data_IF_895263191509
#
_entry.id   IF_895263191509
#
_cell.length_a   1.000
_cell.length_b   1.000
_cell.length_c   1.000
_cell.angle_alpha   90.00
_cell.angle_beta   90.00
_cell.angle_gamma   90.00
#
_symmetry.space_group_name_H-M   'P 1'
#
loop_
_entity.id
_entity.type
_entity.pdbx_description
1 polymer ?
#
# COMPACT_ATOMS: atom_id res chain seq x y z
N UNK A 1 11.12 6.82 20.30
CA UNK A 1 10.01 6.77 19.41
C UNK A 1 9.83 7.96 19.39
N UNK A 2 9.33 8.96 20.60
CA UNK A 2 9.39 10.61 20.17
C UNK A 2 10.37 10.97 19.77
N UNK A 3 11.95 10.74 20.14
CA UNK A 3 13.07 11.53 19.87
C UNK A 3 13.39 11.70 18.71
N UNK A 4 13.05 10.70 17.75
CA UNK A 4 13.46 10.94 16.42
C UNK A 4 12.23 11.10 15.22
N UNK A 5 10.82 11.50 15.62
CA UNK A 5 10.17 12.36 15.33
C UNK A 5 10.86 13.77 15.38
N UNK A 6 10.67 13.76 16.63
CA UNK A 6 11.17 15.54 16.28
C UNK A 6 11.92 16.33 15.48
N UNK A 7 13.36 15.32 15.67
CA UNK A 7 14.61 15.57 14.81
C UNK A 7 14.28 15.77 13.47
N UNK A 8 13.37 14.45 12.85
CA UNK A 8 12.46 14.57 11.30
C UNK A 8 12.37 15.44 11.07
N UNK A 9 11.43 16.46 11.63
CA UNK A 9 10.67 17.10 11.63
C UNK A 9 11.33 18.37 11.51
N UNK A 10 12.02 19.02 12.84
CA UNK A 10 13.19 19.85 12.77
C UNK A 10 14.22 19.62 11.18
N UNK A 11 14.66 18.63 10.73
CA UNK A 11 15.47 18.34 9.56
C UNK A 11 14.62 18.60 8.34
N UNK A 12 13.41 18.06 8.33
CA UNK A 12 12.44 18.78 7.18
C UNK A 12 12.19 19.81 7.16
N UNK A 13 12.19 21.02 8.20
CA UNK A 13 11.72 22.37 8.20
C UNK A 13 13.46 22.73 7.51
N UNK A 14 14.39 22.20 7.90
CA UNK A 14 15.50 22.86 7.01
C UNK A 14 16.07 22.39 6.11
N UNK A 15 15.66 21.15 5.67
CA UNK A 15 15.49 21.23 4.09
C UNK A 15 14.40 22.00 3.29
N UNK A 16 13.18 22.49 3.79
CA UNK A 16 12.25 23.08 3.08
C UNK A 16 13.17 24.56 2.81
N UNK A 17 14.01 25.29 3.66
CA UNK A 17 14.75 26.38 3.63
C UNK A 17 15.93 25.99 3.06
N UNK A 18 16.57 24.95 2.40
CA UNK A 18 17.78 24.94 1.68
C UNK A 18 17.36 24.40 -0.01
N UNK A 19 16.79 23.41 0.59
CA UNK A 19 16.28 22.99 -0.76
C UNK A 19 14.95 23.23 -1.79
N UNK A 20 15.33 25.13 -2.04
CA UNK A 20 14.53 25.58 -2.94
C UNK A 20 14.03 25.43 -3.98
N UNK A 21 14.56 24.81 -4.48
CA UNK A 21 14.37 24.19 -5.86
C UNK A 21 14.14 23.15 -6.48
N UNK A 22 13.56 22.09 -5.35
CA UNK A 22 13.00 20.98 -5.27
C UNK A 22 11.97 20.22 -4.78
N UNK A 23 11.45 20.78 -4.39
CA UNK A 23 10.04 20.76 -3.01
C UNK A 23 9.58 19.68 -2.91
N UNK A 24 9.06 18.96 -4.36
CA UNK A 24 8.20 18.15 -4.65
C UNK A 24 9.05 16.78 -3.96
N UNK A 25 10.38 16.31 -4.58
CA UNK A 25 11.13 15.26 -4.11
C UNK A 25 11.23 15.42 -2.80
N UNK A 26 11.58 16.31 -2.12
CA UNK A 26 11.66 16.51 -0.84
C UNK A 26 10.25 15.73 0.18
N UNK A 27 8.91 16.30 -0.07
CA UNK A 27 7.97 15.93 0.03
C UNK A 27 7.93 14.31 -0.26
N UNK A 28 8.45 13.95 -1.39
CA UNK A 28 7.99 11.94 -1.38
C UNK A 28 9.28 11.55 -0.95
N UNK A 29 10.36 11.98 -0.35
CA UNK A 29 11.36 11.31 0.83
C UNK A 29 10.85 11.50 1.97
N UNK A 30 10.12 12.50 2.45
CA UNK A 30 9.52 12.65 3.98
C UNK A 30 8.22 11.52 3.84
N UNK A 31 7.70 11.74 2.88
CA UNK A 31 6.27 10.27 3.15
C UNK A 31 7.13 9.28 2.81
N UNK A 32 8.08 8.88 2.08
CA UNK A 32 8.27 7.47 1.96
C UNK A 32 9.11 6.96 3.50
N UNK A 33 9.98 8.35 4.32
CA UNK A 33 10.43 8.10 5.57
C UNK A 33 9.03 7.49 6.38
N UNK A 34 8.38 8.36 6.53
CA UNK A 34 7.20 8.25 7.57
C UNK A 34 5.95 6.73 7.08
N UNK A 35 6.11 6.58 6.18
CA UNK A 35 5.71 5.30 5.61
C UNK A 35 6.56 4.07 6.51
N UNK A 36 7.74 3.61 6.00
CA UNK A 36 8.90 2.95 6.62
C UNK A 36 8.20 3.10 8.46
N UNK A 37 8.51 4.04 9.25
CA UNK A 37 8.07 4.00 10.27
C UNK A 37 6.92 4.10 10.91
N UNK A 38 5.79 3.75 10.09
CA UNK A 38 4.32 3.20 10.21
C UNK A 38 3.64 4.21 10.67
N UNK A 39 4.19 5.80 10.48
CA UNK A 39 3.40 7.06 10.36
C UNK A 39 2.49 7.04 9.06
N UNK A 40 1.07 7.16 8.92
CA UNK A 40 0.88 6.88 7.83
C UNK A 40 -0.24 7.76 7.49
N UNK A 41 -0.70 8.60 8.68
CA UNK A 41 -1.09 10.30 8.54
C UNK A 41 0.23 11.31 8.03
N UNK A 42 1.47 11.11 8.63
CA UNK A 42 2.36 12.14 8.53
C UNK A 42 2.59 11.88 7.04
N UNK A 43 2.76 10.78 6.70
CA UNK A 43 2.98 10.31 5.31
C UNK A 43 2.21 10.82 4.19
N UNK A 44 0.94 10.56 4.33
CA UNK A 44 -0.11 11.28 3.56
C UNK A 44 -0.29 12.64 3.08
N UNK A 45 -0.42 13.20 4.15
CA UNK A 45 0.08 14.63 4.84
C UNK A 45 1.31 15.03 3.58
N UNK A 46 2.23 14.50 3.49
CA UNK A 46 3.64 15.26 2.74
C UNK A 46 3.30 14.41 1.01
N UNK A 47 2.36 13.10 1.04
CA UNK A 47 1.80 13.18 -0.46
C UNK A 47 1.05 14.24 -0.88
N UNK A 48 0.42 14.65 -0.06
CA UNK A 48 -0.60 15.75 -0.75
C UNK A 48 0.42 17.23 -0.61
N UNK A 49 1.11 17.29 0.09
CA UNK A 49 1.97 18.44 -0.09
C UNK A 49 3.03 18.16 -1.85
N UNK A 50 3.43 16.99 -1.86
CA UNK A 50 3.83 17.18 -3.01
C UNK A 50 2.87 16.10 -4.64
N UNK A 51 1.51 16.50 -4.36
CA UNK A 51 0.86 16.70 -5.11
C UNK A 51 -0.28 18.36 -5.51
N UNK A 52 0.45 18.57 -4.36
CA UNK A 52 0.22 20.31 -4.03
C UNK A 52 1.07 21.07 -5.18
N UNK A 53 2.10 20.89 -4.96
CA UNK A 53 3.32 21.35 -5.98
C UNK A 53 3.65 20.71 -7.63
N UNK A 54 3.37 19.29 -7.49
CA UNK A 54 3.27 18.89 -8.95
C UNK A 54 2.21 17.75 -8.92
N UNK A 55 1.01 18.35 -9.58
CA UNK A 55 -0.17 17.72 -9.39
C UNK A 55 0.03 16.32 -10.82
N UNK A 56 0.66 16.26 -11.32
CA UNK A 56 1.28 15.30 -12.12
C UNK A 56 2.27 14.55 -11.82
N UNK A 57 2.53 14.35 -10.47
CA UNK A 57 3.97 13.38 -10.14
C UNK A 57 3.21 12.31 -9.69
N UNK A 58 3.86 11.26 -10.56
CA UNK A 58 3.64 9.81 -9.97
C UNK A 58 3.69 9.21 -8.98
N UNK A 59 4.88 9.31 -7.67
CA UNK A 59 5.13 9.25 -6.98
C UNK A 59 4.41 9.26 -6.00
N UNK A 60 3.95 10.99 -5.89
CA UNK A 60 2.97 11.22 -5.12
C UNK A 60 1.75 9.85 -4.94
N UNK A 61 1.15 10.03 -5.96
CA UNK A 61 -0.27 9.21 -6.03
C UNK A 61 0.38 7.27 -6.04
N UNK A 62 1.80 7.11 -6.01
CA UNK A 62 1.94 5.79 -5.99
C UNK A 62 1.86 5.93 -4.17
N UNK A 63 2.73 6.60 -3.26
CA UNK A 63 2.95 6.88 -2.00
C UNK A 63 1.65 6.69 -1.71
N UNK A 64 0.36 7.32 -1.96
CA UNK A 64 -0.85 7.10 -1.50
C UNK A 64 -1.41 5.84 -1.52
N UNK A 65 -1.38 5.76 -2.74
CA UNK A 65 -1.74 3.94 -2.60
C UNK A 65 -1.50 2.34 -2.23
N UNK A 66 -0.10 3.34 -1.66
CA UNK A 66 0.62 2.21 -0.48
C UNK A 66 0.06 3.01 0.71
N UNK A 67 -0.28 4.01 1.12
CA UNK A 67 -1.04 4.30 2.06
C UNK A 67 -2.32 3.51 2.69
N UNK A 68 -3.09 3.89 1.25
CA UNK A 68 -4.61 2.94 1.32
C UNK A 68 -4.17 1.62 1.38
N UNK A 69 -3.24 1.15 1.02
CA UNK A 69 -3.03 0.04 1.22
C UNK A 69 -2.94 -1.05 2.56
N UNK A 70 -1.98 -0.04 3.02
CA UNK A 70 -1.94 -0.39 4.22
C UNK A 70 -2.91 -0.15 5.36
N UNK A 71 -3.75 0.77 5.00
CA UNK A 71 -5.07 1.01 5.92
C UNK A 71 -6.33 0.06 5.58
N UNK A 72 -6.07 -1.28 5.03
CA UNK A 72 -6.86 -1.79 4.00
C UNK A 72 -7.60 -1.66 3.14
N UNK A 73 -7.96 -0.49 2.59
CA UNK A 73 -8.82 0.43 1.98
C UNK A 73 -8.19 0.03 0.27
N UNK A 74 -8.46 -1.22 0.19
CA UNK A 74 -7.68 -1.83 -1.17
C UNK A 74 -8.82 -1.10 -2.38
N UNK A 75 -9.84 -0.76 -2.54
CA UNK A 75 -10.50 -0.19 -3.41
C UNK A 75 -10.19 1.48 -3.58
N UNK A 76 -9.58 2.60 -2.41
CA UNK A 76 -8.66 3.10 -3.12
C UNK A 76 -7.43 3.06 -3.24
N UNK A 77 -6.73 2.21 -2.63
CA UNK A 77 -5.10 1.62 -3.66
C UNK A 77 -5.37 1.28 -4.96
N UNK A 78 -6.52 0.78 -4.98
CA UNK A 78 -6.35 0.60 -6.31
C UNK A 78 -6.64 1.61 -7.45
N UNK A 79 -7.64 2.83 -7.17
CA UNK A 79 -7.80 3.88 -7.94
C UNK A 79 -6.59 4.76 -7.69
N UNK A 80 -5.57 4.78 -6.81
CA UNK A 80 -4.28 5.46 -6.85
C UNK A 80 -3.56 4.87 -7.71
N UNK A 81 -3.32 3.22 -8.10
CA UNK A 81 -2.13 3.13 -8.72
C UNK A 81 -2.66 2.90 -10.04
N UNK A 82 -3.55 2.95 -10.42
CA UNK A 82 -3.94 3.28 -11.55
C UNK A 82 -3.96 4.80 -12.52
N UNK A 83 -4.33 5.56 -11.47
CA UNK A 83 -3.78 7.21 -11.54
C UNK A 83 -2.13 6.97 -11.88
N UNK A 84 -1.62 6.64 -10.82
CA UNK A 84 -0.02 6.36 -10.82
C UNK A 84 0.91 5.68 -12.20
N UNK A 85 -0.35 4.71 -13.02
CA UNK A 85 -0.19 4.34 -13.99
C UNK A 85 -0.12 4.95 -15.24
N UNK A 86 -1.53 5.74 -15.42
CA UNK A 86 -1.45 6.92 -16.50
C UNK A 86 -0.43 7.63 -16.39
N UNK A 87 -0.09 8.33 -15.25
CA UNK A 87 0.91 9.62 -15.38
C UNK A 87 2.20 9.20 -15.75
N UNK A 88 2.64 7.98 -14.94
CA UNK A 88 3.69 7.52 -15.31
C UNK A 88 4.06 6.56 -16.79
N UNK A 89 3.28 6.70 -17.27
CA UNK A 89 3.26 5.33 -18.73
C UNK A 89 4.36 6.03 -19.54
N UNK A 90 4.54 7.02 -20.12
CA UNK A 90 5.51 7.81 -20.74
C UNK A 90 6.60 7.81 -20.21
N UNK A 91 6.79 8.30 -19.10
CA UNK A 91 7.83 9.05 -18.36
C UNK A 91 9.06 7.89 -17.36
N UNK A 92 7.84 7.27 -16.69
CA UNK A 92 8.32 5.97 -15.69
C UNK A 92 7.69 5.03 -16.03
N UNK A 93 8.56 4.29 -16.75
CA UNK A 93 7.86 2.90 -16.91
C UNK A 93 7.69 1.62 -16.05
N UNK A 94 8.96 2.17 -15.55
CA UNK A 94 9.15 1.32 -14.00
C UNK A 94 8.16 1.79 -13.43
N UNK A 95 8.04 2.30 -12.68
CA UNK A 95 7.19 2.67 -11.73
C UNK A 95 5.89 2.28 -12.09
N UNK A 96 4.80 2.42 -13.76
CA UNK A 96 3.76 2.03 -14.12
C UNK A 96 3.42 0.78 -14.27
N UNK A 97 4.90 -0.61 -14.51
CA UNK A 97 4.43 -1.41 -13.89
C UNK A 97 4.72 -1.98 -12.80
N UNK A 98 5.49 -1.15 -11.58
CA UNK A 98 5.28 -1.43 -10.20
C UNK A 98 3.94 -1.30 -9.82
N UNK A 99 3.01 0.29 -10.11
CA UNK A 99 1.76 0.08 -10.22
C UNK A 99 0.86 -0.95 -10.56
N UNK A 100 0.66 -1.68 -11.85
CA UNK A 100 -0.27 -2.21 -12.40
C UNK A 100 0.57 -3.68 -11.52
N UNK A 101 1.04 -4.09 -11.15
CA UNK A 101 1.61 -5.45 -10.34
C UNK A 101 0.81 -5.30 -9.17
N UNK A 102 1.30 -3.82 -8.66
CA UNK A 102 0.22 -3.92 -7.16
C UNK A 102 -1.34 -3.98 -6.94
N UNK A 103 -1.64 -3.36 -8.78
CA UNK A 103 -3.17 -3.31 -8.90
C UNK A 103 -3.63 -4.65 -9.11
N UNK A 104 -2.74 -5.73 -9.45
CA UNK A 104 -3.26 -7.05 -9.97
C UNK A 104 -3.23 -7.78 -8.76
N UNK A 105 -2.40 -7.63 -7.76
CA UNK A 105 -2.21 -8.19 -6.58
C UNK A 105 -3.53 -7.97 -5.51
N UNK A 106 -3.70 -6.55 -5.24
CA UNK A 106 -4.64 -6.05 -4.91
C UNK A 106 -6.06 -6.63 -5.68
N UNK A 107 -6.66 -6.75 -6.84
CA UNK A 107 -7.72 -7.16 -7.51
C UNK A 107 -7.91 -8.88 -7.05
N UNK A 108 -6.93 -9.50 -6.87
CA UNK A 108 -6.86 -10.87 -6.73
C UNK A 108 -7.40 -11.06 -5.29
N UNK A 109 -7.22 -9.95 -3.78
CA UNK A 109 -7.12 -9.92 -2.75
C UNK A 109 -8.53 -9.60 -2.69
N UNK A 110 -9.53 -8.53 -3.75
CA UNK A 110 -10.65 -8.00 -3.57
C UNK A 110 -11.51 -9.01 -4.39
N UNK A 111 -10.95 -10.20 -4.21
CA UNK A 111 -11.79 -11.40 -5.17
C UNK A 111 -13.47 -11.17 -4.66
N UNK A 112 -14.31 -11.20 -4.63
CA UNK A 112 -15.56 -10.81 -4.10
C UNK A 112 -15.96 -12.34 -3.91
N UNK A 113 -15.01 -13.49 -4.74
CA UNK A 113 -15.38 -14.62 -5.18
C UNK A 113 -13.95 -15.83 -4.47
N UNK A 114 -13.09 -14.89 -3.37
CA UNK A 114 -12.33 -15.57 -2.50
C UNK A 114 -13.02 -16.20 -2.12
N UNK A 115 -12.88 -17.55 -1.82
CA UNK A 115 -14.03 -18.45 -0.92
C UNK A 115 -13.10 -18.54 0.37
N UNK A 116 -13.82 -18.45 1.57
CA UNK A 116 -12.98 -18.23 2.91
C UNK A 116 -12.91 -20.15 2.88
N UNK A 117 -11.41 -20.23 3.62
CA UNK A 117 -11.08 -21.80 3.57
C UNK A 117 -12.51 -22.37 4.22
N UNK A 118 -12.37 -23.42 3.30
CA UNK A 118 -13.42 -24.72 3.36
C UNK A 118 -13.58 -25.23 4.78
N UNK A 119 -13.84 -24.83 5.76
CA UNK A 119 -13.64 -25.60 7.13
C UNK A 119 -13.83 -26.81 6.90
N UNK A 120 -12.54 -27.97 7.19
CA UNK A 120 -12.90 -29.12 6.79
C UNK A 120 -13.80 -29.33 8.10
N UNK A 121 -15.00 -29.85 7.10
CA UNK A 121 -15.35 -30.67 7.76
C UNK A 121 -15.12 -31.76 9.10
N UNK A 122 -15.34 -32.18 9.57
CA UNK A 122 -14.31 -33.49 10.68
C UNK A 122 -14.74 -34.67 9.73
N UNK A 123 -13.72 -35.13 9.16
CA UNK A 123 -14.30 -36.41 8.45
C UNK A 123 -15.09 -37.58 9.73
N UNK A 124 -16.04 -37.79 8.96
CA UNK A 124 -16.87 -38.63 9.62
C UNK A 124 -16.59 -39.82 9.82
N UNK A 125 -16.45 -40.35 11.52
CA UNK A 125 -15.67 -41.81 11.64
C UNK A 125 -16.80 -42.70 11.16
N UNK A 126 -16.10 -43.34 9.96
CA UNK A 126 -16.78 -44.62 9.43
C UNK A 126 -17.25 -45.66 11.00
N UNK A 127 -18.57 -46.50 10.66
CA UNK A 127 -19.14 -46.87 11.67
C UNK A 127 -18.11 -48.31 11.86
N UNK A 128 -17.06 -48.61 12.54
CA UNK A 128 -16.83 -50.00 12.62
C UNK A 128 -18.13 -51.17 12.14
N UNK A 129 -17.67 -52.17 11.60
CA UNK A 129 -18.24 -53.22 11.25
C UNK A 129 -18.12 -54.30 12.33
N UNK A 130 -19.69 -54.64 13.43
CA UNK A 130 -19.82 -55.48 13.99
C UNK A 130 -19.24 -57.18 13.22
N UNK A 131 -18.73 -58.02 13.51
CA UNK A 131 -18.36 -59.34 13.51
C UNK A 131 -19.44 -60.13 13.30
N UNK A 132 -19.48 -61.30 11.95
CA UNK A 132 -20.85 -61.79 11.82
C UNK A 132 -21.00 -62.97 12.69
N UNK A 133 -22.11 -63.29 13.15
CA UNK A 133 -22.21 -64.65 14.02
C UNK A 133 -21.87 -66.06 13.39
N UNK A 134 -20.66 -66.85 13.53
CA UNK A 134 -20.70 -68.27 13.01
C UNK A 134 -21.97 -69.01 13.45
N UNK A 135 -22.81 -70.28 12.77
CA UNK A 135 -23.25 -71.22 13.22
C UNK A 135 -22.82 -72.02 14.23
#
# INVERSE_FOLDING_TARGET
QLGDQTRAEASLAKAKELLSDQPTGLWLTLGNQRMQVGNLDGAEAAANEAIALSPNEPQAYFLLGGIAEARGDYAKAIELFDKTYQLAEADNPQLAVIAKVRMGNLLQRADPFATAPIAETPAAETPATAPTPTP
#
